data_IF_770514764286
#
_entry.id   IF_770514764286
#
_cell.length_a   1.000
_cell.length_b   1.000
_cell.length_c   1.000
_cell.angle_alpha   90.00
_cell.angle_beta   90.00
_cell.angle_gamma   90.00
#
_symmetry.space_group_name_H-M   'P 1'
#
loop_
_entity.id
_entity.type
_entity.pdbx_description
1 polymer ?
#
# COMPACT_ATOMS: atom_id res chain seq x y z
N UNK A 1 13.45 3.72 -7.60
CA UNK A 1 12.37 4.82 -7.30
C UNK A 1 13.94 5.76 -8.08
N UNK A 2 14.79 5.83 -8.47
CA UNK A 2 15.37 7.31 -9.25
C UNK A 2 14.60 7.02 -10.25
N UNK A 3 14.39 5.98 -11.29
CA UNK A 3 13.55 5.75 -12.40
C UNK A 3 12.43 6.14 -12.31
N UNK A 4 11.77 6.05 -11.43
CA UNK A 4 9.98 6.76 -11.28
C UNK A 4 9.87 8.33 -10.98
N UNK A 5 10.96 8.66 -10.66
CA UNK A 5 10.94 10.41 -10.51
C UNK A 5 11.00 11.01 -12.00
N UNK A 6 11.07 10.39 -12.87
CA UNK A 6 11.28 11.04 -14.23
C UNK A 6 9.37 11.17 -14.86
N UNK A 7 8.60 10.10 -14.40
CA UNK A 7 7.22 9.72 -14.28
C UNK A 7 6.14 11.56 -13.78
N UNK A 8 5.19 11.09 -14.68
CA UNK A 8 3.99 12.34 -14.55
C UNK A 8 3.01 11.87 -13.18
N UNK A 9 3.72 11.52 -12.48
CA UNK A 9 2.89 10.78 -11.19
C UNK A 9 3.09 11.89 -10.19
N UNK A 10 1.61 12.40 -9.52
CA UNK A 10 1.02 13.08 -8.37
C UNK A 10 1.38 12.19 -6.82
N UNK A 11 1.24 13.46 -6.24
CA UNK A 11 1.91 12.64 -4.85
C UNK A 11 1.02 11.28 -4.22
N UNK A 12 -0.33 11.21 -4.46
CA UNK A 12 -1.47 10.56 -4.45
C UNK A 12 -0.28 8.92 -4.78
N UNK A 13 -0.36 8.86 -6.06
CA UNK A 13 -0.09 7.94 -6.78
C UNK A 13 2.00 7.59 -6.62
N UNK A 14 2.62 8.55 -6.19
CA UNK A 14 3.81 8.36 -5.29
C UNK A 14 3.81 7.51 -4.01
N UNK A 15 2.48 8.07 -2.59
CA UNK A 15 2.35 7.13 -1.78
C UNK A 15 1.57 6.22 -2.30
N UNK A 16 1.08 6.02 -2.99
CA UNK A 16 0.30 4.58 -2.83
C UNK A 16 1.45 3.07 -3.55
N UNK A 17 2.33 3.79 -4.26
CA UNK A 17 3.13 2.86 -4.67
C UNK A 17 4.06 2.68 -3.90
N UNK A 18 4.83 3.65 -2.93
CA UNK A 18 5.49 3.27 -1.38
C UNK A 18 4.50 2.68 -0.82
N UNK A 19 3.65 2.90 -0.36
CA UNK A 19 2.93 1.93 0.51
C UNK A 19 2.56 0.38 -0.26
N UNK A 20 2.20 0.28 -1.18
CA UNK A 20 1.99 -1.04 -1.97
C UNK A 20 3.37 -1.96 -1.63
N UNK A 21 4.42 -1.29 -2.00
CA UNK A 21 6.37 -1.40 -2.43
C UNK A 21 5.84 -2.11 -0.76
N UNK A 22 5.90 -1.44 0.39
CA UNK A 22 6.56 -1.91 1.86
C UNK A 22 5.61 -3.16 1.95
N UNK A 23 4.18 -3.14 2.07
CA UNK A 23 3.56 -4.20 1.84
C UNK A 23 3.83 -5.87 1.52
N UNK A 24 4.15 -5.67 -0.07
CA UNK A 24 4.74 -6.49 -0.95
C UNK A 24 6.62 -7.06 -0.16
N UNK A 25 6.78 -6.02 0.34
CA UNK A 25 8.21 -5.82 0.57
C UNK A 25 8.44 -6.50 1.98
N UNK A 26 7.26 -6.38 2.85
CA UNK A 26 6.96 -7.54 4.53
C UNK A 26 6.94 -9.00 4.10
N UNK A 27 5.98 -9.35 3.35
CA UNK A 27 5.31 -10.67 2.50
C UNK A 27 6.69 -11.33 2.01
N UNK A 28 7.29 -10.90 1.47
CA UNK A 28 8.61 -11.34 1.09
C UNK A 28 9.84 -11.63 2.33
N UNK A 29 9.68 -10.43 3.13
CA UNK A 29 10.65 -10.29 4.28
C UNK A 29 10.92 -11.34 5.27
N UNK A 30 9.40 -11.79 5.91
CA UNK A 30 9.08 -12.34 6.90
C UNK A 30 8.17 -13.08 6.52
N UNK A 31 8.91 -14.77 6.80
CA UNK A 31 7.99 -15.79 5.88
C UNK A 31 6.98 -16.80 7.02
N UNK A 32 7.23 -16.02 8.62
CA UNK A 32 6.40 -16.42 9.68
C UNK A 32 5.61 -15.19 9.93
N UNK A 33 4.91 -14.54 8.94
CA UNK A 33 3.75 -13.77 9.42
C UNK A 33 2.90 -14.27 9.90
N UNK A 34 1.55 -14.02 10.77
CA UNK A 34 0.22 -14.16 11.39
C UNK A 34 -0.78 -14.31 10.24
N UNK A 35 -1.79 -15.44 10.22
CA UNK A 35 -2.55 -15.30 8.99
C UNK A 35 -3.56 -14.10 9.13
N UNK A 36 -3.53 -13.37 9.66
CA UNK A 36 -4.36 -12.20 10.38
C UNK A 36 -3.56 -10.97 9.92
N UNK A 37 -2.11 -10.71 9.67
CA UNK A 37 -1.26 -9.72 8.93
C UNK A 37 -1.28 -10.12 7.52
N UNK A 38 -1.41 -11.41 7.32
CA UNK A 38 -1.26 -11.86 5.87
C UNK A 38 -2.63 -11.53 5.07
N UNK A 39 -3.39 -11.90 5.72
CA UNK A 39 -5.28 -11.37 4.90
C UNK A 39 -5.58 -9.33 5.29
N UNK A 40 -4.90 -8.99 6.19
CA UNK A 40 -4.91 -7.54 5.90
C UNK A 40 -4.12 -7.19 4.56
N UNK A 41 -2.26 -7.95 4.42
CA UNK A 41 -1.75 -7.10 3.28
C UNK A 41 -3.03 -7.79 1.97
N UNK A 42 -2.77 -8.71 2.02
CA UNK A 42 -4.30 -9.38 0.57
C UNK A 42 -5.34 -8.17 0.54
N UNK A 43 -6.04 -7.98 1.47
CA UNK A 43 -7.23 -7.21 1.25
C UNK A 43 -6.56 -6.09 0.65
N UNK A 44 -5.58 -5.11 1.05
CA UNK A 44 -4.59 -3.88 0.79
C UNK A 44 -4.79 -3.86 -0.62
N UNK A 45 -3.60 -5.32 -1.20
CA UNK A 45 -3.89 -5.40 -2.41
C UNK A 45 -4.86 -5.79 -3.67
N UNK A 46 -5.46 -6.01 -3.10
CA UNK A 46 -6.84 -6.69 -3.65
C UNK A 46 -8.15 -5.10 -4.07
N UNK A 47 -7.76 -4.41 -2.61
CA UNK A 47 -8.28 -3.34 -2.52
C UNK A 47 -7.45 -2.36 -3.99
N UNK A 48 -6.81 -2.35 -4.37
CA UNK A 48 -5.63 -1.54 -5.17
C UNK A 48 -6.09 -2.11 -6.39
N UNK A 49 -6.43 -3.45 -6.43
CA UNK A 49 -6.54 -3.83 -8.09
C UNK A 49 -7.95 -3.86 -8.72
N UNK A 50 -8.48 -3.25 -8.17
CA UNK A 50 -10.45 -2.70 -8.06
C UNK A 50 -10.38 -1.51 -8.78
N UNK A 51 -10.46 -1.55 -10.28
CA UNK A 51 -10.32 -0.47 -10.72
C UNK A 51 -12.12 0.61 -10.58
N UNK A 52 -12.89 0.16 -10.02
CA UNK A 52 -14.24 0.62 -9.70
C UNK A 52 -14.79 0.41 -8.09
N UNK A 53 -13.43 0.89 -7.65
CA UNK A 53 -13.69 0.95 -5.99
C UNK A 53 -14.14 2.16 -5.54
N UNK A 54 -14.10 2.68 -3.99
CA UNK A 54 -15.04 3.53 -3.44
C UNK A 54 -14.61 4.75 -4.50
N UNK A 55 -12.94 5.45 -5.08
CA UNK A 55 -12.75 6.72 -5.83
C UNK A 55 -12.59 5.73 -7.10
N UNK A 56 -13.22 5.76 -8.23
CA UNK A 56 -12.70 5.15 -9.36
C UNK A 56 -11.58 5.82 -9.81
N UNK A 57 -10.20 4.79 -10.35
CA UNK A 57 -9.00 5.35 -10.73
C UNK A 57 -9.29 6.35 -12.08
N UNK A 58 -10.56 6.16 -13.36
CA UNK A 58 -10.51 7.23 -14.10
C UNK A 58 -10.12 8.59 -13.34
N UNK A 59 -10.36 9.23 -12.20
CA UNK A 59 -10.52 10.30 -11.90
C UNK A 59 -9.17 10.95 -11.78
N UNK A 60 -8.84 11.84 -12.79
CA UNK A 60 -7.71 12.14 -12.90
C UNK A 60 -6.86 13.13 -11.49
N UNK A 61 -5.68 12.45 -10.61
CA UNK A 61 -5.26 13.42 -9.41
C UNK A 61 -6.02 12.77 -7.99
N UNK A 62 -7.29 12.20 -8.59
CA UNK A 62 -7.83 11.77 -7.46
C UNK A 62 -7.85 10.25 -7.39
N UNK A 63 -8.39 9.36 -8.30
CA UNK A 63 -8.79 8.40 -8.39
C UNK A 63 -8.03 7.26 -7.20
N UNK A 64 -7.02 7.19 -6.81
CA UNK A 64 -5.84 6.55 -6.20
C UNK A 64 -6.07 7.01 -4.56
N UNK A 65 -6.83 8.10 -4.19
CA UNK A 65 -6.89 8.50 -2.98
C UNK A 65 -6.89 7.36 -1.80
N UNK A 66 -7.97 6.86 -1.69
CA UNK A 66 -8.23 5.77 -0.84
C UNK A 66 -7.84 4.74 -1.00
N UNK A 67 -6.92 4.28 -2.22
CA UNK A 67 -6.09 3.41 -2.31
C UNK A 67 -4.95 3.16 -1.37
N UNK A 68 -4.15 4.77 -1.40
CA UNK A 68 -3.00 5.46 -0.87
C UNK A 68 -3.47 5.37 1.08
N UNK A 69 -4.98 5.57 0.84
CA UNK A 69 -4.83 5.64 2.54
C UNK A 69 -5.42 3.82 3.31
N UNK A 70 -5.78 3.18 2.50
CA UNK A 70 -6.05 1.63 2.88
C UNK A 70 -4.94 0.97 3.09
N UNK A 71 -3.85 1.23 2.23
CA UNK A 71 -2.80 0.92 2.33
C UNK A 71 -1.78 1.72 3.52
N UNK A 72 -2.38 2.95 3.76
CA UNK A 72 -1.44 3.33 4.90
C UNK A 72 -2.27 2.84 6.03
N UNK A 73 -3.04 2.85 6.30
CA UNK A 73 -4.28 1.68 7.41
C UNK A 73 -3.76 1.09 7.90
N UNK A 74 -3.43 -0.03 6.83
CA UNK A 74 -2.83 -1.46 6.75
C UNK A 74 -1.41 -1.51 7.01
N UNK A 75 -0.84 -1.13 6.85
CA UNK A 75 1.02 -0.76 7.61
C UNK A 75 0.46 0.26 8.64
N UNK A 76 0.01 0.98 9.47
CA UNK A 76 -0.02 1.76 10.58
C UNK A 76 -0.87 0.27 11.37
N UNK A 77 -0.87 -0.22 11.32
CA UNK A 77 -1.96 -1.41 12.05
C UNK A 77 -1.21 -2.47 11.93
N UNK A 78 -0.21 -2.76 10.99
CA UNK A 78 1.15 -3.92 10.94
C UNK A 78 1.66 -3.28 12.15
N UNK A 79 2.51 -2.43 11.87
CA UNK A 79 3.33 -1.81 12.58
C UNK A 79 2.82 -1.60 14.28
N UNK A 80 1.43 -1.44 14.54
CA UNK A 80 1.47 -1.74 15.87
C UNK A 80 1.36 -2.81 16.23
N UNK A 81 1.62 -3.84 15.52
CA UNK A 81 1.45 -5.16 15.90
C UNK A 81 2.59 -6.04 16.02
N UNK A 82 3.62 -5.54 14.78
CA UNK A 82 4.94 -5.19 14.81
C UNK A 82 6.00 -4.06 14.77
N UNK A 83 6.59 -3.67 15.76
CA UNK A 83 7.02 -2.54 16.20
C UNK A 83 8.58 -2.33 15.36
N UNK A 84 9.17 -3.87 15.48
CA UNK A 84 10.41 -3.96 14.57
C UNK A 84 10.37 -3.55 12.99
N UNK A 85 9.47 -3.40 12.50
CA UNK A 85 8.67 -2.59 10.98
C UNK A 85 8.84 -1.21 11.08
N UNK A 86 8.70 -0.62 11.86
CA UNK A 86 8.97 0.73 12.29
C UNK A 86 10.70 1.49 12.09
N UNK A 87 10.82 0.55 11.89
CA UNK A 87 12.54 0.84 11.89
C UNK A 87 13.08 0.92 10.42
N UNK A 88 12.62 0.72 9.23
CA UNK A 88 13.10 0.41 8.05
C UNK A 88 12.37 1.72 7.37
#
# INVERSE_FOLDING_TARGET
LQGMLSSNLNEIELRLIKNISALVGILQTYPNLTESIQKRILFSISYFCDEDDEIPDIIPGLGYLDDAKVAEWIIESISDEMPELSLA
#
